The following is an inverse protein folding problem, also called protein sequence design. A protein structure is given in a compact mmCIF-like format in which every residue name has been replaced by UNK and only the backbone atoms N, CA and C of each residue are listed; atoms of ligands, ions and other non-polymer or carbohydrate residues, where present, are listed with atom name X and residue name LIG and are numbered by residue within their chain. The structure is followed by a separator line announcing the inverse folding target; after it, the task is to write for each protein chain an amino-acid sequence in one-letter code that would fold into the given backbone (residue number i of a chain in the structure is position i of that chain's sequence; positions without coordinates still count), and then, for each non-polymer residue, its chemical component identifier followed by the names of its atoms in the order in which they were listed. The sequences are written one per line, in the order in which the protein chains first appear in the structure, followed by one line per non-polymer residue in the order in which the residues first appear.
data_IF_221415377115
#
_entry.id   IF_221415377115
#
_cell.length_a   1.000
_cell.length_b   1.000
_cell.length_c   1.000
_cell.angle_alpha   90.00
_cell.angle_beta   90.00
_cell.angle_gamma   90.00
#
_symmetry.space_group_name_H-M   'P 1'
#
loop_
_entity.id
_entity.type
_entity.pdbx_description
1 polymer ?
#
# COMPACT_ATOMS: atom_id res chain seq x y z
N UNK A 1 14.72 2.69 14.08
CA UNK A 1 13.91 2.94 12.96
C UNK A 1 14.25 3.23 11.60
N UNK A 2 14.75 2.30 10.58
CA UNK A 2 14.60 3.09 9.52
C UNK A 2 13.79 2.49 8.42
N UNK A 3 13.99 3.52 7.34
CA UNK A 3 13.06 3.58 6.38
C UNK A 3 13.18 3.85 5.07
N UNK A 4 13.68 3.18 4.32
CA UNK A 4 14.27 3.30 2.79
C UNK A 4 12.89 2.66 1.70
N UNK A 5 13.95 3.37 0.40
CA UNK A 5 13.19 3.02 -0.72
C UNK A 5 14.05 1.18 -0.90
N UNK A 6 13.72 0.16 -1.38
CA UNK A 6 14.47 -0.80 -1.63
C UNK A 6 13.71 -1.27 -2.29
N UNK A 7 14.36 -2.57 -3.12
CA UNK A 7 14.42 -3.69 -4.39
C UNK A 7 13.42 -4.72 -3.43
N UNK A 8 11.72 -4.74 -4.02
CA UNK A 8 11.10 -5.43 -3.59
C UNK A 8 11.47 -7.24 -4.19
N UNK A 9 12.98 -7.37 -4.68
CA UNK A 9 13.20 -8.41 -4.69
C UNK A 9 14.24 -9.33 -3.22
N UNK A 10 14.96 -8.54 -2.49
CA UNK A 10 15.47 -8.54 -1.52
C UNK A 10 14.56 -9.91 -0.57
N UNK A 11 15.16 -10.66 0.26
CA UNK A 11 14.14 -12.20 0.37
C UNK A 11 13.47 -12.02 1.32
N UNK A 12 13.54 -11.12 2.56
CA UNK A 12 12.57 -11.11 3.30
C UNK A 12 11.53 -10.37 3.14
N UNK A 13 11.24 -9.22 2.24
CA UNK A 13 10.71 -8.29 1.55
C UNK A 13 9.50 -9.65 0.12
N UNK A 14 10.35 -10.20 -0.30
CA UNK A 14 10.08 -11.33 -0.98
C UNK A 14 8.83 -12.36 0.31
N UNK A 15 9.46 -12.87 0.67
CA UNK A 15 8.38 -13.36 2.08
C UNK A 15 7.33 -12.82 2.61
N UNK A 16 7.32 -11.49 3.00
CA UNK A 16 6.52 -10.59 3.25
C UNK A 16 5.61 -10.33 2.40
N UNK A 17 5.45 -10.22 1.18
CA UNK A 17 4.85 -10.09 -0.15
C UNK A 17 3.75 -11.13 -0.62
N UNK A 18 4.84 -12.19 -0.67
CA UNK A 18 3.95 -13.90 -0.34
C UNK A 18 2.80 -13.73 0.60
N UNK A 19 3.14 -13.40 1.45
CA UNK A 19 2.12 -13.81 2.73
C UNK A 19 1.29 -12.75 2.29
N UNK A 20 1.58 -11.61 2.01
CA UNK A 20 0.44 -10.22 1.43
C UNK A 20 -0.96 -10.85 0.70
N UNK A 21 0.05 -11.56 -0.63
CA UNK A 21 -0.95 -12.04 -1.70
C UNK A 21 -1.92 -13.39 -1.10
N UNK A 22 -1.13 -14.11 -0.43
CA UNK A 22 -2.03 -15.56 -0.01
C UNK A 22 -3.24 -14.47 0.72
N UNK A 23 -2.96 -14.05 1.98
CA UNK A 23 -4.18 -13.22 2.34
C UNK A 23 -5.24 -12.74 2.18
N UNK A 24 -4.86 -11.43 1.17
CA UNK A 24 -5.42 -11.28 0.07
C UNK A 24 -6.45 -11.81 -0.71
N UNK A 25 -5.95 -13.77 -1.51
CA UNK A 25 -6.92 -14.33 -1.85
C UNK A 25 -7.80 -15.00 -0.82
N UNK A 26 -6.72 -15.45 0.29
CA UNK A 26 -7.75 -15.81 1.46
C UNK A 26 -9.20 -15.25 2.06
N UNK A 27 -8.80 -13.97 1.77
CA UNK A 27 -10.06 -12.73 2.17
C UNK A 27 -10.64 -12.13 1.45
N UNK A 28 -10.56 -12.29 -0.22
CA UNK A 28 -11.41 -11.59 -1.14
C UNK A 28 -11.87 -12.78 -2.47
N UNK A 29 -12.63 -12.44 -3.12
CA UNK A 29 -13.25 -13.05 -4.02
C UNK A 29 -11.29 -13.08 -5.27
N UNK A 30 -11.01 -13.59 -5.89
CA UNK A 30 -9.75 -13.94 -6.88
C UNK A 30 -10.27 -12.30 -7.65
N UNK A 31 -11.04 -12.25 -8.42
CA UNK A 31 -11.81 -11.29 -9.55
C UNK A 31 -11.54 -9.77 -8.34
N UNK A 32 -11.53 -9.92 -7.23
CA UNK A 32 -11.63 -8.62 -6.83
C UNK A 32 -10.04 -8.20 -6.02
N UNK A 33 -9.48 -8.93 -6.28
CA UNK A 33 -7.91 -9.05 -5.86
C UNK A 33 -7.25 -7.95 -6.45
N UNK A 34 -6.75 -6.83 -6.15
CA UNK A 34 -5.62 -5.89 -6.93
C UNK A 34 -4.66 -5.76 -6.62
N UNK A 35 -4.04 -6.34 -5.79
CA UNK A 35 -2.60 -6.65 -5.57
C UNK A 35 -1.34 -6.94 -6.25
N UNK A 36 -0.61 -6.38 -6.26
CA UNK A 36 0.51 -6.42 -7.62
C UNK A 36 1.53 -7.78 -7.05
N UNK A 37 1.66 -8.63 -8.24
CA UNK A 37 2.83 -9.59 -8.00
C UNK A 37 4.34 -8.84 -7.84
N UNK A 38 5.14 -9.66 -7.39
CA UNK A 38 6.78 -9.52 -7.44
C UNK A 38 6.88 -8.55 -9.11
N UNK A 39 6.68 -9.21 -9.90
CA UNK A 39 7.12 -8.62 -11.53
C UNK A 39 6.52 -7.06 -11.58
N UNK A 40 5.12 -6.83 -11.14
CA UNK A 40 4.67 -5.41 -11.31
C UNK A 40 5.16 -4.49 -10.17
N UNK A 41 5.41 -5.29 -9.01
CA UNK A 41 6.47 -4.21 -8.19
C UNK A 41 7.79 -3.52 -8.28
N UNK A 42 8.38 -4.32 -9.33
CA UNK A 42 9.69 -4.37 -10.45
C UNK A 42 9.36 -2.76 -11.42
N UNK A 43 8.40 -2.41 -11.12
CA UNK A 43 8.15 -1.57 -12.23
C UNK A 43 8.52 -0.55 -12.21
N UNK A 44 9.18 0.50 -13.08
CA UNK A 44 10.01 1.61 -12.83
C UNK A 44 8.78 2.83 -12.41
N UNK A 45 7.56 2.67 -12.39
CA UNK A 45 6.04 3.63 -11.68
C UNK A 45 6.29 3.14 -10.21
N UNK A 46 6.93 2.16 -9.82
CA UNK A 46 6.34 1.68 -8.72
C UNK A 46 7.84 1.85 -7.72
N UNK A 47 8.02 2.43 -6.54
CA UNK A 47 8.71 3.08 -5.41
C UNK A 47 8.42 1.96 -4.35
N UNK A 48 9.54 0.95 -3.67
CA UNK A 48 9.05 -0.01 -2.58
C UNK A 48 9.55 0.88 -1.80
N UNK A 49 8.78 0.76 -0.27
CA UNK A 49 9.26 1.65 0.81
C UNK A 49 9.23 -0.03 1.99
N UNK A 50 10.70 0.20 2.84
CA UNK A 50 10.31 -0.28 3.77
C UNK A 50 10.86 -0.23 5.09
N UNK A 51 10.21 -1.00 6.59
CA UNK A 51 10.56 0.00 7.40
C UNK A 51 11.43 -1.76 8.30
N UNK A 52 12.54 -0.98 8.83
CA UNK A 52 13.27 -2.05 9.64
C UNK A 52 13.71 -1.30 10.91
N UNK A 53 13.75 -2.19 11.91
CA UNK A 53 14.58 -2.08 12.94
C UNK A 53 15.56 -3.14 13.54
N UNK A 54 16.73 -2.41 13.67
CA UNK A 54 17.86 -3.57 13.60
C UNK A 54 17.84 -4.04 12.69
N UNK A 55 18.11 -3.97 11.30
CA UNK A 55 17.69 -4.98 10.19
C UNK A 55 17.18 -6.06 9.75
N UNK A 56 15.30 -5.80 10.90
CA UNK A 56 14.72 -6.86 10.57
C UNK A 56 13.82 -5.96 10.03
N UNK A 57 12.94 -6.79 9.07
CA UNK A 57 11.66 -6.52 8.35
C UNK A 57 10.55 -6.07 9.51
N UNK A 58 9.91 -4.68 9.27
CA UNK A 58 8.75 -4.51 10.02
C UNK A 58 7.94 -4.31 9.20
N UNK A 59 7.87 -4.15 7.93
CA UNK A 59 6.38 -3.78 7.38
C UNK A 59 7.30 -2.90 5.94
N UNK A 60 6.37 -3.12 4.55
CA UNK A 60 6.77 -2.17 3.60
C UNK A 60 5.14 -1.99 2.90
N UNK A 61 5.26 -0.60 2.19
CA UNK A 61 4.39 -0.07 1.02
C UNK A 61 4.92 0.37 0.05
N UNK A 62 4.26 0.91 -1.26
CA UNK A 62 4.71 1.14 -2.67
C UNK A 62 3.48 2.69 -2.83
N UNK A 63 4.71 3.09 -3.28
CA UNK A 63 3.79 4.52 -4.52
C UNK A 63 4.08 4.00 -5.68
N UNK A 64 3.00 3.97 -6.68
CA UNK A 64 3.03 3.78 -7.89
C UNK A 64 2.68 5.27 -8.44
N UNK A 65 3.53 5.35 -9.45
CA UNK A 65 2.91 6.37 -10.03
C UNK A 65 2.08 6.66 -11.13
N UNK A 66 0.97 6.76 -11.36
CA UNK A 66 0.39 6.58 -12.81
C UNK A 66 0.35 7.48 -13.99
N UNK A 67 0.97 8.52 -13.48
CA UNK A 67 1.17 9.86 -14.52
C UNK A 67 1.96 11.23 -13.62
N UNK A 68 1.43 12.33 -14.59
CA UNK A 68 2.39 13.41 -13.46
C UNK A 68 1.52 14.13 -12.49
N UNK A 69 0.24 13.73 -12.39
CA UNK A 69 -0.69 13.75 -11.24
C UNK A 69 -1.18 12.98 -10.46
N UNK A 70 -1.31 11.52 -10.64
CA UNK A 70 -2.14 10.55 -9.64
C UNK A 70 -1.19 9.85 -9.29
N UNK A 71 -1.19 9.63 -8.37
CA UNK A 71 -0.34 8.44 -7.07
C UNK A 71 -1.64 7.72 -6.67
N UNK A 72 -0.89 6.17 -6.35
CA UNK A 72 -2.07 5.28 -6.04
C UNK A 72 -0.37 4.10 -4.59
N UNK A 73 -1.63 4.48 -3.48
CA UNK A 73 -0.69 3.38 -2.42
C UNK A 73 -1.19 2.14 -3.01
N UNK A 74 0.08 0.78 -2.74
CA UNK A 74 -0.42 -0.19 -3.35
C UNK A 74 0.83 -1.27 -2.32
N UNK A 75 0.23 -2.54 -2.00
CA UNK A 75 0.98 -3.18 -1.59
C UNK A 75 1.41 -3.10 0.10
N UNK A 76 0.46 -2.11 0.81
CA UNK A 76 0.87 -2.39 2.29
C UNK A 76 0.56 -3.17 3.75
N UNK A 77 2.18 -3.48 4.04
CA UNK A 77 1.81 -4.87 5.19
C UNK A 77 2.85 -4.54 5.94
N UNK A 78 2.17 -4.86 7.28
CA UNK A 78 3.23 -5.06 8.30
C UNK A 78 3.49 -6.36 8.94
N UNK A 79 4.48 -6.81 8.94
CA UNK A 79 4.90 -8.29 9.15
C UNK A 79 4.17 -8.49 10.54
N UNK A 80 3.32 -9.73 10.65
CA UNK A 80 2.96 -9.99 11.83
C UNK A 80 3.61 -9.37 13.36
N UNK A 81 4.90 -10.01 13.98
CA UNK A 81 4.85 -9.71 15.03
C UNK A 81 5.32 -7.85 15.57
N UNK A 82 5.51 -7.36 14.15
CA UNK A 82 5.26 -5.65 13.93
C UNK A 82 3.71 -5.11 14.16
N UNK A 83 2.97 -6.06 14.25
CA UNK A 83 1.68 -5.51 14.26
C UNK A 83 1.03 -4.15 15.17
N UNK A 84 0.48 -3.40 15.66
CA UNK A 84 0.25 -2.31 16.37
C UNK A 84 1.43 -1.58 17.19
N UNK A 85 2.26 -1.74 15.76
CA UNK A 85 3.56 -0.71 16.57
C UNK A 85 3.47 0.60 15.63
N UNK A 86 2.81 1.21 15.27
CA UNK A 86 2.46 1.92 13.97
C UNK A 86 3.34 2.30 12.73
N UNK A 87 3.79 0.73 12.52
CA UNK A 87 4.66 0.42 11.33
C UNK A 87 4.33 1.12 9.63
N UNK A 88 2.68 0.68 10.12
CA UNK A 88 2.09 1.36 8.34
C UNK A 88 1.36 2.40 8.71
N UNK A 89 1.75 3.55 9.43
CA UNK A 89 1.39 4.94 9.51
C UNK A 89 3.00 5.62 8.79
N UNK A 90 4.17 4.89 9.24
CA UNK A 90 5.68 5.32 9.25
C UNK A 90 5.90 5.04 7.43
N UNK A 91 5.21 4.35 7.20
CA UNK A 91 4.90 3.80 5.58
C UNK A 91 4.33 4.61 4.53
N UNK A 92 3.11 5.00 5.19
CA UNK A 92 2.00 5.51 4.64
C UNK A 92 2.80 6.99 4.77
N UNK A 93 2.97 7.87 5.44
CA UNK A 93 3.77 8.65 5.47
C UNK A 93 4.77 9.20 5.06
N UNK A 94 5.99 7.97 4.64
CA UNK A 94 6.93 8.61 3.57
C UNK A 94 5.85 8.09 2.16
N UNK A 95 5.13 7.10 1.89
CA UNK A 95 4.34 7.54 0.28
C UNK A 95 4.09 8.72 0.48
N UNK A 96 3.24 9.08 1.30
CA UNK A 96 2.36 10.70 1.14
C UNK A 96 3.65 12.25 0.54
N UNK A 97 4.89 11.70 1.60
CA UNK A 97 6.36 12.60 1.76
C UNK A 97 6.93 12.14 0.39
N UNK A 98 6.43 11.53 -0.37
CA UNK A 98 7.28 11.16 -1.92
C UNK A 98 6.32 11.26 -3.09
N UNK A 99 5.39 11.25 -2.91
CA UNK A 99 4.14 11.68 -3.36
C UNK A 99 3.99 13.39 -3.92
N UNK A 100 4.23 14.26 -2.64
CA UNK A 100 4.41 15.53 -2.54
C UNK A 100 5.51 16.00 -3.16
N UNK A 101 6.69 15.15 -3.19
CA UNK A 101 7.88 15.73 -3.51
C UNK A 101 8.21 15.76 -4.72
N UNK A 102 7.44 14.74 -5.74
CA UNK A 102 7.91 14.15 -7.13
C UNK A 102 6.41 15.11 -7.74
N UNK A 103 5.75 15.96 -6.98
CA UNK A 103 4.31 17.23 -7.39
C UNK A 103 3.55 16.36 -8.33
N UNK A 104 2.87 15.23 -7.25
CA UNK A 104 1.58 14.40 -8.00
C UNK A 104 0.39 15.77 -7.19
N UNK A 105 -0.52 15.27 -7.65
CA UNK A 105 -1.73 16.25 -7.32
C UNK A 105 -2.81 15.68 -6.16
N UNK A 106 -2.29 14.37 -6.37
CA UNK A 106 -3.45 13.27 -5.75
C UNK A 106 -2.79 12.13 -5.23
N UNK A 107 -3.47 11.23 -4.34
CA UNK A 107 -2.75 10.18 -4.00
C UNK A 107 -4.29 9.40 -3.70
N UNK A 108 -4.32 8.24 -3.88
CA UNK A 108 -5.45 7.29 -3.99
C UNK A 108 -4.76 6.32 -3.55
N UNK A 109 -5.98 5.21 -3.19
CA UNK A 109 -5.89 3.78 -2.92
C UNK A 109 -7.11 3.18 -2.80
N UNK A 110 -6.94 1.88 -3.18
CA UNK A 110 -7.95 0.97 -3.21
C UNK A 110 -8.27 -0.15 -1.71
N UNK A 111 -8.51 -0.49 -1.25
CA UNK A 111 -8.96 -1.49 0.03
C UNK A 111 -10.18 -2.06 -0.11
N UNK A 112 -10.76 -3.56 0.46
CA UNK A 112 -11.44 -4.02 0.80
C UNK A 112 -12.46 -3.88 1.67
N UNK A 113 -13.85 -4.30 1.92
CA UNK A 113 -15.06 -4.24 2.75
C UNK A 113 -15.11 -4.81 3.52
N UNK A 114 -13.95 -5.91 3.62
CA UNK A 114 -14.70 -6.90 4.42
C UNK A 114 -13.82 -6.71 6.06
N UNK A 115 -14.40 -6.99 7.30
CA UNK A 115 -13.95 -6.42 8.77
C UNK A 115 -12.68 -6.69 8.74
N UNK A 116 -11.83 -7.95 7.72
CA UNK A 116 -10.04 -7.88 7.73
C UNK A 116 -9.48 -6.53 7.34
N UNK A 117 -9.97 -5.89 6.40
CA UNK A 117 -9.41 -4.50 5.88
C UNK A 117 -10.00 -2.82 7.22
N UNK A 118 -10.74 -3.25 8.13
CA UNK A 118 -11.22 -2.30 8.67
C UNK A 118 -10.17 -1.64 9.78
N UNK A 119 -9.09 -2.38 9.97
CA UNK A 119 -8.07 -1.42 10.10
C UNK A 119 -7.24 -0.51 9.16
N UNK A 120 -7.19 -0.79 7.87
CA UNK A 120 -6.60 -0.62 7.27
C UNK A 120 -7.78 1.22 6.90
N UNK A 121 -9.00 0.33 6.57
CA UNK A 121 -9.66 1.60 6.46
C UNK A 121 -9.40 2.80 7.65
N UNK A 122 -9.45 2.61 8.68
CA UNK A 122 -9.24 3.60 9.88
C UNK A 122 -7.65 4.37 10.05
N UNK A 123 -6.85 3.79 9.15
CA UNK A 123 -5.48 4.09 9.05
C UNK A 123 -5.76 4.94 8.04
N UNK A 124 -6.31 4.83 6.77
CA UNK A 124 -6.41 5.99 6.21
C UNK A 124 -6.91 7.00 6.22
N UNK A 125 -8.40 7.08 6.73
CA UNK A 125 -9.01 8.14 7.35
C UNK A 125 -8.01 8.72 8.40
N UNK A 126 -7.63 8.67 9.21
CA UNK A 126 -6.75 9.63 10.36
C UNK A 126 -5.41 9.80 9.92
N UNK A 127 -4.74 9.98 8.09
CA UNK A 127 -4.01 9.87 7.78
C UNK A 127 -4.88 11.23 6.42
N UNK A 128 -6.08 11.30 6.63
CA UNK A 128 -6.55 12.53 5.49
C UNK A 128 -7.55 12.14 4.12
N UNK A 129 -7.51 10.67 4.64
CA UNK A 129 -7.78 10.07 2.46
C UNK A 129 -9.38 9.82 3.66
N UNK A 130 -10.03 10.43 2.24
CA UNK A 130 -11.47 10.10 2.36
C UNK A 130 -12.21 9.40 1.21
N UNK A 131 -13.19 8.83 1.09
CA UNK A 131 -14.14 7.78 0.50
C UNK A 131 -14.17 8.44 -0.53
N UNK A 132 -14.21 7.91 -2.05
CA UNK A 132 -14.23 7.75 -3.21
C UNK A 132 -14.63 6.84 -4.10
N UNK A 133 -15.34 7.58 -5.38
CA UNK A 133 -14.95 6.46 -6.31
C UNK A 133 -14.21 5.86 -6.50
N UNK A 134 -14.05 4.78 -7.90
CA UNK A 134 -13.11 4.26 -8.56
C UNK A 134 -12.27 5.12 -9.27
N UNK A 135 -11.23 4.86 -9.40
CA UNK A 135 -10.13 5.99 -10.17
C UNK A 135 -9.26 5.22 -10.93
N UNK A 136 -8.41 5.55 -11.95
CA UNK A 136 -7.00 4.83 -12.86
C UNK A 136 -8.24 4.05 -13.63
N UNK A 137 -8.17 2.31 -13.77
CA UNK A 137 -8.50 1.31 -14.49
C UNK A 137 -9.81 0.68 -13.66
N UNK A 138 -9.75 0.95 -12.49
CA UNK A 138 -10.92 0.55 -11.32
C UNK A 138 -12.14 0.70 -11.90
N UNK A 139 -13.06 -0.49 -11.59
CA UNK A 139 -14.26 -0.24 -11.62
C UNK A 139 -15.28 -0.57 -10.45
N UNK A 140 -16.35 -0.43 -10.05
CA UNK A 140 -17.29 -0.09 -8.99
C UNK A 140 -17.33 -1.55 -8.39
N UNK A 141 -16.94 -2.58 -7.56
CA UNK A 141 -16.35 -3.62 -6.88
C UNK A 141 -17.30 -3.99 -5.56
N UNK A 142 -18.58 -4.31 -5.01
CA UNK A 142 -18.81 -4.51 -3.54
C UNK A 142 -17.66 -4.76 -2.91
N UNK A 143 -16.86 -5.80 -3.31
CA UNK A 143 -15.64 -6.17 -2.02
C UNK A 143 -13.90 -5.10 -2.21
N UNK A 144 -14.92 -3.71 -2.54
CA UNK A 144 -13.74 -2.84 -2.86
C UNK A 144 -14.37 -1.64 -2.66
N UNK A 145 -13.10 -0.77 -1.74
CA UNK A 145 -13.34 0.74 -1.46
C UNK A 145 -12.47 1.44 -1.58
N UNK A 146 -13.06 2.76 -2.12
CA UNK A 146 -11.50 3.72 -2.60
C UNK A 146 -11.58 4.44 -1.84
N UNK A 147 -10.54 5.47 -1.92
CA UNK A 147 -10.06 6.71 -0.33
C UNK A 147 -8.86 7.60 -1.85
N UNK A 148 -9.17 8.92 -1.25
CA UNK A 148 -8.33 9.51 -1.83
C UNK A 148 -7.97 10.69 -1.15
N UNK A 149 -6.63 11.98 -1.58
CA UNK A 149 -6.18 12.74 -0.68
C UNK A 149 -5.62 13.46 -1.51
N UNK A 150 -5.79 15.10 -1.26
CA UNK A 150 -5.22 15.95 -2.33
C UNK A 150 -4.29 15.98 -1.86
N UNK A 151 -2.76 16.37 -2.21
CA UNK A 151 -1.72 16.65 -2.07
C UNK A 151 -0.90 17.90 -2.22
#
# INVERSE_FOLDING_TARGET
VHIAIESPRTPDVVELLGEHLHDMYATSPAESVHALDLSALEHPSISFFTVREEGQLMGGGALKTHDAALGEVKSMRTAAPARGRGVASLVLTAVIDLARQRGLAELNLETGTEDYFAPARRLYERHGFAERGPFADYTADPNSTYYGMRL
#
